data_IF_203164391780
#
_entry.id   IF_203164391780
#
_cell.length_a   1.000
_cell.length_b   1.000
_cell.length_c   1.000
_cell.angle_alpha   90.00
_cell.angle_beta   90.00
_cell.angle_gamma   90.00
#
_symmetry.space_group_name_H-M   'P 1'
#
loop_
_entity.id
_entity.type
_entity.pdbx_description
1 polymer ?
#
# COMPACT_ATOMS: atom_id res chain seq x y z
N UNK A 1 -1.18 2.76 20.39
CA UNK A 1 -0.70 2.99 19.14
C UNK A 1 -1.59 2.34 18.73
N UNK A 2 -2.26 3.44 16.88
CA UNK A 2 -3.02 2.71 15.94
C UNK A 2 -3.30 2.02 15.22
N UNK A 3 -4.23 1.69 14.70
CA UNK A 3 -3.71 0.10 14.07
C UNK A 3 -3.56 0.68 12.71
N UNK A 4 -3.26 2.04 12.06
CA UNK A 4 -2.78 2.41 11.45
C UNK A 4 -1.15 2.25 11.05
N UNK A 5 -0.71 2.18 11.79
CA UNK A 5 1.05 2.42 12.00
C UNK A 5 1.59 1.15 12.15
N UNK A 6 0.28 0.33 13.04
CA UNK A 6 0.95 -0.95 13.03
C UNK A 6 0.64 -1.78 11.41
N UNK A 7 -0.46 -1.62 10.63
CA UNK A 7 0.07 -2.10 9.22
C UNK A 7 1.10 -1.58 8.79
N UNK A 8 0.73 -0.40 8.76
CA UNK A 8 2.08 -0.07 7.46
C UNK A 8 3.48 0.00 8.32
N UNK A 9 3.71 -0.88 9.02
CA UNK A 9 5.41 -1.10 9.54
C UNK A 9 5.37 -2.82 8.37
N UNK A 10 3.98 -3.34 8.23
CA UNK A 10 4.08 -4.37 7.26
C UNK A 10 4.94 -3.54 5.89
N UNK A 11 4.35 -2.76 5.26
CA UNK A 11 5.28 -2.50 3.79
C UNK A 11 6.16 -2.15 4.09
N UNK A 12 7.45 -1.70 5.33
CA UNK A 12 8.88 -1.91 5.49
C UNK A 12 9.53 -3.76 5.11
N UNK A 13 8.43 -4.64 4.93
CA UNK A 13 9.18 -6.25 4.92
C UNK A 13 8.50 -6.59 3.72
N UNK A 14 8.11 -5.55 2.35
CA UNK A 14 7.40 -5.97 1.10
C UNK A 14 6.17 -6.18 1.07
N UNK A 15 5.33 -6.54 2.64
CA UNK A 15 3.93 -6.90 2.32
C UNK A 15 2.92 -6.04 2.07
N UNK A 16 1.80 -6.51 1.23
CA UNK A 16 0.94 -5.61 0.42
C UNK A 16 0.25 -5.39 0.99
N UNK A 17 -0.68 -3.82 1.41
CA UNK A 17 -1.82 -3.52 2.66
C UNK A 17 -3.01 -3.15 2.03
N UNK A 18 -4.21 -3.82 2.21
CA UNK A 18 -5.50 -3.08 1.74
C UNK A 18 -6.21 -2.67 2.82
N UNK A 19 -6.94 -1.15 2.08
CA UNK A 19 -8.42 -1.51 3.18
C UNK A 19 -9.54 -1.85 2.24
N UNK A 20 -10.72 -2.12 3.23
CA UNK A 20 -11.94 -2.62 2.83
C UNK A 20 -12.74 -1.37 2.07
N UNK A 21 -12.46 -0.59 3.02
CA UNK A 21 -13.34 1.30 2.70
C UNK A 21 -12.60 1.59 1.09
N UNK A 22 -11.63 1.11 0.53
CA UNK A 22 -11.51 1.19 -0.71
C UNK A 22 -12.01 0.89 -2.13
N UNK A 23 -12.88 1.73 -3.28
CA UNK A 23 -13.33 1.15 -3.81
C UNK A 23 -13.13 0.30 -5.34
N UNK A 24 -12.89 -0.87 -5.04
CA UNK A 24 -12.54 -1.81 -6.29
C UNK A 24 -11.39 -3.28 -4.68
N UNK A 25 -12.05 -4.47 -5.74
CA UNK A 25 -10.93 -5.78 -5.49
C UNK A 25 -10.35 -5.52 -5.93
N UNK A 26 -8.99 -6.24 -5.47
CA UNK A 26 -7.45 -6.19 -5.64
C UNK A 26 -6.94 -4.72 -5.28
N UNK A 27 -7.80 -3.73 -4.96
CA UNK A 27 -6.76 -1.86 -4.87
C UNK A 27 -6.04 -2.34 -3.50
N UNK A 28 -4.56 -2.14 -3.32
CA UNK A 28 -3.60 -2.34 -2.49
C UNK A 28 -2.39 -1.45 -2.68
N UNK A 29 -1.86 -0.71 -1.56
CA UNK A 29 -0.38 -0.06 -1.47
C UNK A 29 0.15 -1.44 -1.49
N UNK A 30 1.71 -0.55 -1.68
CA UNK A 30 2.82 -1.31 -1.66
C UNK A 30 4.01 -0.57 -1.37
N UNK A 31 5.39 -1.27 -1.30
CA UNK A 31 6.58 -0.25 -1.43
C UNK A 31 7.34 -0.67 -2.29
N UNK A 32 7.66 0.25 -3.18
CA UNK A 32 9.28 -0.12 -4.15
C UNK A 32 10.40 0.33 -3.49
N UNK A 33 10.98 -0.57 -3.54
CA UNK A 33 12.50 -0.15 -2.93
C UNK A 33 13.19 0.06 -4.41
N UNK A 34 14.07 1.19 -3.88
CA UNK A 34 15.07 1.72 -5.29
C UNK A 34 16.07 0.59 -5.67
N UNK A 35 16.16 0.38 -7.03
CA UNK A 35 17.32 -0.18 -7.28
C UNK A 35 17.80 0.20 -8.03
N UNK A 36 19.53 -0.48 -9.14
CA UNK A 36 19.75 -0.01 -9.98
C UNK A 36 19.05 0.74 -11.20
N UNK A 37 18.04 -0.52 -11.21
CA UNK A 37 17.12 -0.45 -12.54
C UNK A 37 15.79 0.37 -12.12
N UNK A 38 15.36 1.14 -10.68
CA UNK A 38 14.57 1.99 -10.21
C UNK A 38 14.68 3.95 -11.01
N UNK A 39 13.14 3.85 -11.94
CA UNK A 39 13.34 5.10 -12.12
C UNK A 39 12.98 6.18 -11.09
N UNK A 40 12.98 6.09 -9.60
CA UNK A 40 13.14 7.14 -8.61
C UNK A 40 14.53 6.15 -7.93
N UNK A 41 15.21 7.25 -7.40
CA UNK A 41 15.88 6.83 -6.53
C UNK A 41 15.59 6.99 -4.86
N UNK A 42 14.94 7.03 -4.03
CA UNK A 42 14.19 6.49 -3.08
C UNK A 42 13.36 5.74 -2.68
N UNK A 43 12.91 4.86 -2.20
CA UNK A 43 11.86 4.12 -1.83
C UNK A 43 10.61 5.16 -1.45
N UNK A 44 9.46 4.23 -2.34
CA UNK A 44 8.29 5.03 -2.15
C UNK A 44 7.31 4.25 -2.11
N UNK A 45 6.14 4.86 -1.73
CA UNK A 45 4.84 3.71 -1.38
C UNK A 45 4.04 4.26 -2.65
N UNK A 46 3.08 2.96 -3.44
CA UNK A 46 2.52 3.20 -4.54
C UNK A 46 0.91 2.32 -4.43
N UNK A 47 0.13 2.81 -5.44
CA UNK A 47 -0.90 2.28 -5.24
C UNK A 47 -1.23 1.33 -6.37
N UNK A 48 -1.72 -0.05 -6.39
CA UNK A 48 -2.51 -0.21 -7.38
C UNK A 48 -4.02 -0.26 -7.56
N UNK A 49 -4.27 0.75 -8.54
CA UNK A 49 -5.95 0.79 -8.78
C UNK A 49 -6.69 -0.16 -9.73
N UNK A 50 -7.70 -0.76 -9.81
CA UNK A 50 -7.94 -1.13 -10.45
C UNK A 50 -7.89 -1.27 -11.92
N UNK A 51 -7.19 -0.27 -12.75
CA UNK A 51 -7.12 0.08 -13.93
C UNK A 51 -5.43 -0.34 -14.40
N UNK A 52 -4.95 -0.75 -13.18
CA UNK A 52 -3.39 -1.37 -13.51
C UNK A 52 -2.40 -0.74 -13.49
N UNK A 53 -3.05 0.98 -13.40
CA UNK A 53 -1.84 1.87 -13.42
C UNK A 53 -1.72 2.30 -12.52
N UNK A 54 -0.08 2.01 -12.04
CA UNK A 54 0.45 2.48 -10.98
C UNK A 54 0.77 3.58 -10.16
N UNK A 55 0.29 4.54 -9.14
CA UNK A 55 0.53 5.87 -9.14
C UNK A 55 1.23 5.97 -7.79
N UNK A 56 1.85 7.13 -7.27
CA UNK A 56 2.12 7.35 -5.78
C UNK A 56 1.25 7.39 -4.86
N UNK A 57 1.02 6.66 -3.93
CA UNK A 57 0.25 7.09 -2.71
C UNK A 57 0.77 8.24 -2.17
N UNK A 58 -0.53 8.98 -1.79
CA UNK A 58 -0.43 10.23 -0.93
C UNK A 58 -1.38 9.97 -0.14
N UNK A 59 -1.28 9.67 1.76
CA UNK A 59 -2.16 9.17 2.10
C UNK A 59 -2.88 10.03 2.81
N UNK A 60 -4.28 10.12 2.67
CA UNK A 60 -5.22 11.45 2.67
C UNK A 60 -5.67 11.39 4.46
N UNK A 61 -6.79 12.43 5.14
CA UNK A 61 -6.97 11.83 6.26
C UNK A 61 -7.62 10.86 6.49
N UNK A 62 -8.46 10.56 5.97
CA UNK A 62 -9.31 9.35 5.68
C UNK A 62 -8.28 7.91 5.68
N UNK A 63 -7.48 7.94 5.21
CA UNK A 63 -6.66 6.88 5.20
C UNK A 63 -5.57 6.72 6.67
N UNK A 64 -5.22 8.15 6.91
CA UNK A 64 -4.74 8.32 8.67
C UNK A 64 -5.71 7.46 9.81
N UNK A 65 -6.58 8.29 9.51
CA UNK A 65 -8.10 7.83 10.55
C UNK A 65 -8.39 6.04 10.18
N UNK A 66 -8.08 6.03 9.48
CA UNK A 66 -8.97 4.00 9.16
C UNK A 66 -8.35 2.76 10.26
N UNK A 67 -9.43 2.27 10.45
CA UNK A 67 -8.76 1.48 10.51
C UNK A 67 -8.96 -0.21 10.47
N UNK A 68 -9.43 0.03 8.99
CA UNK A 68 -9.87 -1.09 8.02
C UNK A 68 -9.09 -1.88 7.48
N UNK A 69 -7.83 -1.59 8.06
CA UNK A 69 -6.32 -1.77 7.11
C UNK A 69 -5.78 -3.74 6.94
N UNK A 70 -5.81 -4.12 6.15
CA UNK A 70 -5.39 -5.69 6.57
C UNK A 70 -4.09 -5.91 5.25
N UNK A 71 -3.42 -6.98 5.80
CA UNK A 71 -2.22 -7.18 4.93
C UNK A 71 -2.98 -8.49 3.79
N UNK A 72 -2.61 -8.43 2.72
CA UNK A 72 -3.07 -9.46 1.50
C UNK A 72 -1.80 -10.53 1.68
N UNK A 73 -2.71 -11.96 1.76
CA UNK A 73 -1.83 -12.95 1.66
C UNK A 73 -1.13 -13.36 0.43
N UNK A 74 -0.52 -13.97 -0.17
CA UNK A 74 -0.06 -14.28 -1.67
C UNK A 74 -1.26 -15.28 -2.23
N UNK A 75 -1.91 -15.37 -1.64
CA UNK A 75 -3.40 -16.17 -2.34
C UNK A 75 -4.76 -15.48 -2.61
N UNK A 76 -4.59 -14.04 -2.33
CA UNK A 76 -5.45 -13.52 -2.70
C UNK A 76 -5.57 -12.20 -3.67
N UNK A 77 -4.35 -13.00 -4.57
CA UNK A 77 -4.74 -11.89 -6.18
C UNK A 77 -5.58 -13.16 -7.01
#
# INVERSE_FOLDING_TARGET
>A
MSKFFRRLNHLRWGDRIARRGWNGRGMHIAIQYSDEFSKMKRSYIYMYPIDGMLVPWVASQIDILAEDWFVLSENSL
#
